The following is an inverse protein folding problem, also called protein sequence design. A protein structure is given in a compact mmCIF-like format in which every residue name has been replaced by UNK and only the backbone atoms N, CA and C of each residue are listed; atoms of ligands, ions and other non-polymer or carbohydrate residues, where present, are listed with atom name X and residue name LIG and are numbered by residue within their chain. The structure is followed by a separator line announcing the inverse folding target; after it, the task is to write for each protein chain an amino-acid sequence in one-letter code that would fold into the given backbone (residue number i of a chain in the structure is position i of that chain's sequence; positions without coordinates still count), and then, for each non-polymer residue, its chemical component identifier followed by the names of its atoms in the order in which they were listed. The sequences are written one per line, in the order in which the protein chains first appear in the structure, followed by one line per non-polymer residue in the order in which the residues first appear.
data_IF_746321642949
#
_entry.id   IF_746321642949
#
_cell.length_a   1.000
_cell.length_b   1.000
_cell.length_c   1.000
_cell.angle_alpha   90.00
_cell.angle_beta   90.00
_cell.angle_gamma   90.00
#
_symmetry.space_group_name_H-M   'P 1'
#
loop_
_entity.id
_entity.type
_entity.pdbx_description
1 polymer ?
#
# COMPACT_ATOMS: atom_id res chain seq x y z
N UNK A 1 72.21 12.20 -2.04
CA UNK A 1 71.41 12.04 -1.05
C UNK A 1 69.74 12.47 -1.88
N UNK A 2 69.17 11.74 -2.25
CA UNK A 2 67.96 12.36 -2.28
C UNK A 2 66.43 12.02 -1.76
N UNK A 3 65.92 12.27 -0.86
CA UNK A 3 64.93 11.80 -0.26
C UNK A 3 63.41 12.25 -1.10
N UNK A 4 62.87 10.75 -1.42
CA UNK A 4 61.66 10.66 -1.97
C UNK A 4 60.82 10.68 -0.63
N UNK A 5 60.14 11.84 -0.54
CA UNK A 5 58.70 11.70 0.81
C UNK A 5 57.35 11.02 -0.07
N UNK A 6 57.57 10.02 -0.08
CA UNK A 6 56.19 9.39 -0.99
C UNK A 6 54.87 10.06 0.61
N UNK A 7 53.52 11.14 -0.73
CA UNK A 7 52.78 11.38 0.33
C UNK A 7 51.36 9.82 -0.03
N UNK A 8 51.31 9.56 1.27
CA UNK A 8 50.15 8.58 1.01
C UNK A 8 49.00 9.17 1.02
N UNK A 9 48.20 9.37 0.04
CA UNK A 9 47.10 10.02 -0.46
C UNK A 9 45.81 8.54 0.72
N UNK A 10 45.59 8.96 2.00
CA UNK A 10 44.14 7.92 2.29
C UNK A 10 43.04 8.35 2.28
N UNK A 11 42.36 7.58 0.96
CA UNK A 11 41.31 7.79 0.97
C UNK A 11 40.04 7.23 1.96
N UNK A 12 39.88 8.50 2.95
CA UNK A 12 38.76 8.23 3.43
C UNK A 12 37.53 7.74 2.73
N UNK A 13 36.98 6.95 2.76
CA UNK A 13 35.86 6.08 1.98
C UNK A 13 34.95 6.24 2.97
N UNK A 14 33.77 7.59 2.91
CA UNK A 14 32.81 8.19 3.74
C UNK A 14 32.16 6.54 3.62
N UNK A 15 31.90 6.16 4.76
CA UNK A 15 31.21 4.43 4.96
C UNK A 15 30.00 5.12 5.05
N UNK A 16 29.00 5.20 4.25
CA UNK A 16 27.67 5.67 4.18
C UNK A 16 27.02 4.70 6.04
N UNK A 17 26.41 5.88 6.51
CA UNK A 17 26.35 5.44 8.02
C UNK A 17 25.04 4.86 7.62
N UNK A 18 24.63 3.70 8.17
CA UNK A 18 23.16 3.06 7.93
C UNK A 18 22.69 3.76 8.73
N UNK A 19 21.13 4.16 8.56
CA UNK A 19 20.18 4.58 9.33
C UNK A 19 18.93 3.59 9.28
N UNK A 20 18.05 4.51 10.02
CA UNK A 20 16.78 4.15 10.08
C UNK A 20 15.74 4.97 9.47
N UNK A 21 14.68 4.45 8.69
CA UNK A 21 13.31 5.84 8.41
C UNK A 21 12.22 5.67 8.79
N UNK A 22 11.18 5.71 9.77
CA UNK A 22 9.98 5.82 9.75
C UNK A 22 9.35 5.70 8.87
N UNK A 23 8.03 4.62 8.31
CA UNK A 23 7.19 4.56 7.17
C UNK A 23 6.34 4.37 7.65
N UNK A 24 4.66 5.10 7.12
CA UNK A 24 3.92 4.74 7.74
C UNK A 24 3.18 4.36 5.82
N UNK A 25 2.95 2.99 5.88
CA UNK A 25 2.32 2.08 4.79
C UNK A 25 0.93 1.94 4.38
N UNK A 26 0.26 2.21 3.57
CA UNK A 26 -0.77 1.88 3.64
C UNK A 26 -1.33 0.29 3.31
N UNK A 27 -2.62 -0.23 4.35
CA UNK A 27 -2.10 -1.84 4.90
C UNK A 27 -2.04 -2.46 3.78
N UNK A 28 -2.53 -2.52 2.32
CA UNK A 28 -2.87 -3.08 0.64
C UNK A 28 -1.89 -3.59 0.52
N UNK A 29 -0.44 -2.50 0.87
CA UNK A 29 0.91 -2.32 0.46
C UNK A 29 2.02 -3.10 1.46
N UNK A 30 1.21 -3.87 2.37
CA UNK A 30 2.08 -4.08 3.56
C UNK A 30 3.32 -5.54 2.77
N UNK A 31 2.59 -6.89 2.39
CA UNK A 31 3.52 -7.75 1.78
C UNK A 31 4.54 -7.40 0.55
N UNK A 32 4.16 -6.32 -0.59
CA UNK A 32 4.91 -5.85 -1.27
C UNK A 32 6.03 -5.07 -0.61
N UNK A 33 5.95 -4.00 0.58
CA UNK A 33 6.62 -3.04 1.04
C UNK A 33 7.90 -4.01 2.17
N UNK A 34 6.79 -5.05 2.71
CA UNK A 34 8.05 -5.52 3.93
C UNK A 34 8.99 -6.95 2.79
N UNK A 35 8.63 -6.93 2.00
CA UNK A 35 10.00 -7.86 0.48
C UNK A 35 10.90 -6.30 0.12
N UNK A 36 10.43 -5.23 -0.09
CA UNK A 36 10.90 -4.04 -0.77
C UNK A 36 11.91 -3.80 0.40
N UNK A 37 11.41 -3.11 1.69
CA UNK A 37 12.16 -2.87 2.32
C UNK A 37 13.08 -3.87 3.05
N UNK A 38 13.19 -5.60 2.64
CA UNK A 38 14.38 -6.55 3.26
C UNK A 38 15.03 -6.16 1.90
N UNK A 39 15.04 -5.96 1.01
CA UNK A 39 15.32 -5.43 -0.66
C UNK A 39 16.84 -4.47 -0.31
N UNK A 40 15.83 -3.76 0.49
CA UNK A 40 16.48 -2.26 0.40
C UNK A 40 17.62 -2.19 2.03
N UNK A 41 17.42 -2.62 2.94
CA UNK A 41 18.37 -2.71 3.74
C UNK A 41 19.49 -3.60 3.23
N UNK A 42 19.45 -4.45 2.22
CA UNK A 42 20.74 -5.20 1.82
C UNK A 42 21.25 -4.55 1.32
N UNK A 43 20.66 -3.72 0.45
CA UNK A 43 21.30 -2.98 -0.58
C UNK A 43 22.06 -1.91 -0.47
N UNK A 44 21.44 -1.36 0.60
CA UNK A 44 21.94 0.36 0.84
C UNK A 44 22.77 0.36 2.80
N UNK A 45 22.23 -0.54 3.47
CA UNK A 45 22.39 -0.91 5.18
C UNK A 45 21.48 -0.18 5.51
N UNK A 46 20.72 0.71 5.07
CA UNK A 46 19.48 1.63 5.67
C UNK A 46 18.39 0.84 6.17
N UNK A 47 17.75 0.97 7.49
CA UNK A 47 16.49 0.22 7.64
C UNK A 47 15.63 1.23 7.27
N UNK A 48 13.90 0.22 6.87
CA UNK A 48 13.06 0.79 6.96
C UNK A 48 11.85 0.21 8.16
N UNK A 49 11.55 1.17 8.84
CA UNK A 49 10.82 0.88 9.86
C UNK A 49 9.29 0.74 9.80
N UNK A 50 8.51 -0.13 9.62
CA UNK A 50 7.29 -0.01 8.22
C UNK A 50 6.46 -0.33 9.79
N UNK A 51 5.45 1.31 9.40
CA UNK A 51 3.63 1.25 10.22
C UNK A 51 2.61 0.24 9.00
N UNK A 52 1.53 0.10 9.70
CA UNK A 52 0.87 -0.69 8.45
C UNK A 52 -0.65 -0.10 9.01
N UNK A 53 -1.54 0.62 8.38
CA UNK A 53 -2.70 1.20 8.37
C UNK A 53 -3.28 1.40 7.32
N UNK A 54 -4.60 1.69 7.62
CA UNK A 54 -5.40 2.71 6.94
C UNK A 54 -4.59 4.35 6.73
N UNK A 55 -4.58 4.64 5.20
CA UNK A 55 -4.40 5.93 4.68
C UNK A 55 -4.54 7.20 5.49
N UNK A 56 -6.17 7.38 5.67
CA UNK A 56 -6.51 8.07 6.18
C UNK A 56 -6.50 8.40 7.65
N UNK A 57 -6.25 7.37 8.88
CA UNK A 57 -5.87 7.24 10.18
C UNK A 57 -4.31 7.79 9.53
N UNK A 58 -3.59 7.57 9.19
CA UNK A 58 -2.20 8.13 8.67
C UNK A 58 -2.00 9.41 8.72
N UNK A 59 -2.67 10.02 7.94
CA UNK A 59 -3.06 11.36 7.53
C UNK A 59 -3.23 11.72 8.96
N UNK A 60 -4.36 11.82 10.18
CA UNK A 60 -4.57 12.08 11.17
C UNK A 60 -3.60 11.98 12.29
N UNK A 61 -2.69 10.96 12.30
CA UNK A 61 -1.52 11.27 12.76
C UNK A 61 -0.10 11.61 12.62
N UNK A 62 -0.27 12.00 11.27
CA UNK A 62 0.58 13.25 10.54
C UNK A 62 0.70 14.42 10.97
N UNK A 63 -0.80 14.78 11.02
CA UNK A 63 -1.21 16.17 11.54
C UNK A 63 -0.68 16.43 12.34
N UNK A 64 -1.24 15.52 13.12
CA UNK A 64 -1.12 15.45 14.89
C UNK A 64 0.27 15.03 15.24
N UNK A 65 1.28 14.82 14.39
CA UNK A 65 2.62 15.43 15.23
C UNK A 65 3.31 13.92 14.66
N UNK A 66 2.61 13.18 14.56
CA UNK A 66 3.49 11.57 14.52
C UNK A 66 4.47 11.57 13.82
N UNK A 67 5.81 10.53 14.46
CA UNK A 67 7.20 10.76 13.75
C UNK A 67 7.43 9.83 12.40
N UNK A 68 6.25 10.06 11.46
CA UNK A 68 6.52 9.73 10.06
C UNK A 68 7.45 10.21 9.64
N UNK A 69 8.65 9.56 8.58
CA UNK A 69 9.01 10.48 7.71
C UNK A 69 9.01 10.01 6.25
N UNK A 70 8.21 9.25 6.07
CA UNK A 70 8.14 8.59 4.58
C UNK A 70 6.54 8.06 4.80
N UNK A 71 5.50 8.48 3.88
CA UNK A 71 4.30 8.08 3.84
C UNK A 71 3.73 7.13 2.32
N UNK A 72 3.63 5.77 2.16
CA UNK A 72 3.15 5.54 1.11
C UNK A 72 1.68 4.95 1.21
N UNK A 73 0.49 5.85 0.60
CA UNK A 73 -0.42 6.28 0.86
C UNK A 73 -1.34 4.88 -0.53
N UNK A 74 -2.46 4.93 -0.28
CA UNK A 74 -3.60 4.02 -1.21
C UNK A 74 -4.85 4.60 -2.08
N UNK A 75 -4.16 6.02 -1.87
CA UNK A 75 -4.76 7.06 -2.88
C UNK A 75 -3.41 7.91 -3.41
N UNK A 76 -4.25 9.21 -3.84
CA UNK A 76 -2.92 10.92 -4.41
C UNK A 76 -3.44 11.47 -3.82
N UNK A 77 -4.78 11.45 -3.34
CA UNK A 77 -5.52 12.80 -2.64
C UNK A 77 -5.07 13.05 -1.55
N UNK A 78 -4.40 12.10 -0.30
CA UNK A 78 -4.30 12.16 0.30
C UNK A 78 -2.40 12.78 0.91
N UNK A 79 -1.93 12.01 0.07
CA UNK A 79 -0.35 13.21 -0.05
C UNK A 79 -0.53 14.42 -0.77
N UNK A 80 -1.18 14.65 -1.92
CA UNK A 80 -1.74 16.07 -2.25
C UNK A 80 -1.85 17.03 -1.41
N UNK A 81 -2.88 16.30 -0.26
CA UNK A 81 -3.64 17.41 0.90
C UNK A 81 -2.52 17.53 1.95
N UNK A 82 -1.44 16.75 1.96
CA UNK A 82 -0.15 17.23 2.81
C UNK A 82 0.67 18.34 2.15
N UNK A 83 0.87 17.90 0.76
CA UNK A 83 1.74 19.14 0.41
C UNK A 83 1.12 20.21 0.47
N UNK A 84 -0.43 20.66 0.13
CA UNK A 84 -1.04 21.63 0.55
C UNK A 84 -0.80 22.39 1.90
N UNK A 85 -0.92 21.22 2.91
CA UNK A 85 -0.80 21.92 4.58
C UNK A 85 0.65 21.52 4.47
N UNK A 86 2.02 22.15 4.06
CA UNK A 86 3.57 21.69 4.38
C UNK A 86 3.55 20.85 5.04
N UNK A 87 3.31 19.63 5.22
CA UNK A 87 3.41 18.47 6.03
C UNK A 87 4.95 17.97 4.91
N UNK A 88 5.13 18.04 4.32
CA UNK A 88 6.04 17.04 2.94
C UNK A 88 7.12 17.79 2.91
N UNK A 89 8.24 17.25 2.05
CA UNK A 89 9.11 17.43 1.82
C UNK A 89 8.68 17.99 -0.15
N UNK A 90 8.82 19.19 -0.31
CA UNK A 90 8.31 19.35 -1.94
C UNK A 90 8.74 19.05 -2.80
N UNK A 91 8.28 18.43 -4.15
CA UNK A 91 9.07 17.44 -5.39
C UNK A 91 9.14 15.89 -4.93
N UNK A 92 8.47 15.43 -3.76
CA UNK A 92 9.11 14.06 -3.53
C UNK A 92 7.95 13.08 -3.81
N UNK A 93 6.65 13.85 -4.06
CA UNK A 93 5.39 12.93 -4.19
C UNK A 93 5.97 12.13 -5.67
N UNK A 94 5.46 11.10 -5.56
CA UNK A 94 5.01 10.23 -7.38
C UNK A 94 3.76 8.98 -6.44
N UNK A 95 3.58 8.52 -7.68
CA UNK A 95 2.94 7.63 -7.73
C UNK A 95 3.79 6.17 -7.91
N UNK A 96 3.78 5.28 -7.08
CA UNK A 96 4.89 4.25 -6.64
C UNK A 96 3.90 2.97 -7.18
N UNK A 97 2.42 3.11 -6.87
CA UNK A 97 1.68 1.51 -8.00
C UNK A 97 -0.27 1.92 -8.19
N UNK A 98 -0.31 1.29 -9.00
CA UNK A 98 -1.98 1.92 -8.84
C UNK A 98 -2.49 0.38 -8.75
N UNK A 99 -3.60 0.18 -7.64
CA UNK A 99 -3.84 -0.66 -6.88
C UNK A 99 -5.12 -1.29 -7.65
N UNK A 100 -5.56 -2.47 -7.30
CA UNK A 100 -7.00 -3.17 -8.35
C UNK A 100 -7.54 -3.49 -7.06
N UNK A 101 -8.94 -3.57 -6.94
CA UNK A 101 -9.94 -4.03 -5.56
C UNK A 101 -10.20 -5.53 -6.28
N UNK A 102 -10.86 -6.25 -5.39
CA UNK A 102 -11.06 -7.53 -5.84
C UNK A 102 -12.45 -7.80 -5.12
N UNK A 103 -13.12 -8.63 -5.22
CA UNK A 103 -14.11 -9.25 -4.80
C UNK A 103 -13.35 -10.89 -4.56
N UNK A 104 -13.19 -11.37 -2.78
CA UNK A 104 -12.66 -12.69 -2.91
C UNK A 104 -13.22 -12.99 -1.71
N UNK A 105 -13.45 -14.57 -1.93
CA UNK A 105 -13.59 -15.87 -0.59
C UNK A 105 -12.05 -16.47 -0.35
N UNK A 106 -11.95 -16.83 0.66
CA UNK A 106 -11.40 -18.22 1.11
C UNK A 106 -12.03 -19.48 0.53
N UNK A 107 -12.77 -19.45 -0.20
CA UNK A 107 -13.05 -20.75 -0.53
C UNK A 107 -13.25 -20.51 -2.27
N UNK A 108 -12.92 -22.18 -2.65
CA UNK A 108 -13.23 -22.25 -3.98
C UNK A 108 -14.51 -22.21 -4.16
N UNK A 109 -14.53 -21.67 -5.69
CA UNK A 109 -15.72 -21.44 -6.94
C UNK A 109 -17.35 -20.68 -6.19
N UNK A 110 -16.57 -20.04 -4.90
CA UNK A 110 -17.74 -18.79 -4.20
C UNK A 110 -17.97 -17.46 -5.21
N UNK A 111 -17.09 -17.12 -5.19
CA UNK A 111 -16.49 -15.86 -6.23
C UNK A 111 -16.38 -16.46 -7.90
N UNK A 112 -17.14 -16.14 -8.54
CA UNK A 112 -17.27 -16.66 -9.73
C UNK A 112 -16.38 -15.42 -10.55
N UNK A 113 -15.94 -15.44 -12.17
CA UNK A 113 -15.33 -14.23 -12.59
C UNK A 113 -16.15 -13.04 -13.55
N UNK A 114 -17.10 -12.68 -12.35
CA UNK A 114 -18.25 -11.70 -13.04
C UNK A 114 -18.60 -11.48 -11.46
N UNK A 115 -18.79 -11.76 -10.50
CA UNK A 115 -19.06 -11.57 -8.82
C UNK A 115 -20.63 -11.65 -9.27
N UNK A 116 -21.15 -12.78 -9.57
CA UNK A 116 -22.67 -12.75 -9.39
C UNK A 116 -23.12 -13.05 -8.41
N UNK A 117 -22.66 -13.93 -7.39
CA UNK A 117 -22.90 -13.97 -5.98
C UNK A 117 -22.71 -12.42 -5.16
N UNK A 118 -22.91 -11.54 -5.75
CA UNK A 118 -23.56 -10.27 -5.65
C UNK A 118 -24.42 -9.72 -6.01
N UNK A 119 -25.09 -10.36 -6.51
CA UNK A 119 -26.64 -10.40 -7.29
C UNK A 119 -27.48 -11.25 -6.68
N UNK A 120 -27.02 -12.94 -6.01
CA UNK A 120 -27.93 -13.42 -5.56
C UNK A 120 -27.86 -13.34 -3.86
N UNK A 121 -27.35 -12.43 -3.29
CA UNK A 121 -27.59 -11.85 -2.18
C UNK A 121 -27.08 -13.55 -1.02
N UNK A 122 -26.77 -14.59 -1.77
CA UNK A 122 -26.74 -15.86 -0.74
C UNK A 122 -25.68 -15.77 0.02
N UNK A 123 -25.31 -14.71 1.09
CA UNK A 123 -23.84 -14.78 2.19
C UNK A 123 -24.76 -13.97 3.15
N UNK A 124 -24.33 -14.52 4.41
CA UNK A 124 -24.59 -13.55 5.75
C UNK A 124 -24.16 -12.30 5.69
N UNK A 125 -22.34 -12.12 5.61
CA UNK A 125 -21.92 -10.78 5.63
C UNK A 125 -20.85 -10.70 4.16
N UNK A 126 -20.65 -9.12 4.01
CA UNK A 126 -19.73 -8.75 3.12
C UNK A 126 -18.75 -7.71 3.49
N UNK A 127 -17.42 -8.32 3.68
CA UNK A 127 -16.49 -7.39 4.42
C UNK A 127 -16.03 -6.25 3.65
N UNK A 128 -15.73 -5.09 4.12
CA UNK A 128 -15.07 -3.75 3.42
C UNK A 128 -14.11 -3.48 4.34
N UNK A 129 -13.19 -2.35 4.03
CA UNK A 129 -12.38 -2.03 4.92
C UNK A 129 -13.77 -0.34 5.06
N UNK A 130 -13.01 0.61 5.86
CA UNK A 130 -13.78 1.28 6.56
C UNK A 130 -13.84 2.61 5.15
N UNK A 131 -14.76 2.84 4.44
CA UNK A 131 -14.77 3.90 3.14
C UNK A 131 -14.71 5.03 3.73
N UNK A 132 -14.52 5.35 4.65
CA UNK A 132 -13.77 6.72 5.32
C UNK A 132 -12.57 7.06 5.46
N UNK A 133 -12.11 6.49 5.75
CA UNK A 133 -10.56 5.97 6.28
C UNK A 133 -9.82 5.15 4.93
N UNK A 134 -10.53 4.51 4.56
CA UNK A 134 -9.61 3.33 3.46
C UNK A 134 -9.90 3.45 1.85
N UNK A 135 -8.83 3.90 0.72
CA UNK A 135 -9.13 4.12 -0.19
C UNK A 135 -9.86 3.04 -0.74
N UNK A 136 -9.73 1.62 -0.74
CA UNK A 136 -10.20 0.62 -1.06
C UNK A 136 -11.90 -0.43 -0.58
N UNK A 137 -12.16 1.11 0.66
CA UNK A 137 -13.07 0.95 1.13
C UNK A 137 -14.52 1.91 0.25
N UNK A 138 -13.63 2.52 -0.42
CA UNK A 138 -13.86 3.96 -0.68
C UNK A 138 -14.87 2.95 -2.15
N UNK A 139 -14.26 2.64 -3.19
CA UNK A 139 -14.12 1.98 -4.21
C UNK A 139 -14.78 0.72 -4.14
N UNK A 140 -15.53 -0.09 -3.14
CA UNK A 140 -15.86 -0.98 -2.55
C UNK A 140 -17.64 -0.50 -2.53
N UNK A 141 -17.24 1.06 -2.34
CA UNK A 141 -18.86 1.50 -2.47
C UNK A 141 -19.19 2.07 -3.35
N UNK A 142 -18.49 2.82 -4.24
CA UNK A 142 -18.41 2.66 -5.77
C UNK A 142 -18.99 2.20 -6.53
N UNK A 143 -18.28 0.89 -6.50
CA UNK A 143 -18.75 -0.42 -6.60
C UNK A 143 -20.14 -1.08 -7.04
N UNK A 144 -20.70 -1.03 -5.56
CA UNK A 144 -21.58 -1.88 -5.11
C UNK A 144 -23.13 -0.87 -5.51
N UNK A 145 -22.49 0.60 -5.49
CA UNK A 145 -23.29 1.94 -6.13
C UNK A 145 -23.43 1.83 -7.17
N UNK A 146 -22.71 1.36 -8.22
CA UNK A 146 -22.64 1.44 -9.76
C UNK A 146 -23.52 0.52 -10.30
N UNK A 147 -23.26 -0.54 -9.16
CA UNK A 147 -23.70 -1.78 -9.65
C UNK A 147 -25.55 -1.94 -9.18
N UNK A 148 -25.93 -1.04 -8.39
CA UNK A 148 -27.34 -0.58 -7.68
C UNK A 148 -27.83 -1.83 -6.67
N UNK A 149 -26.52 -2.11 -5.88
CA UNK A 149 -26.42 -3.25 -4.88
C UNK A 149 -26.35 -2.26 -3.47
N UNK A 150 -25.74 -1.92 -3.34
CA UNK A 150 -25.55 -0.78 -2.13
C UNK A 150 -26.55 -1.13 -0.96
N UNK A 151 -27.83 -0.40 -1.72
CA UNK A 151 -29.19 -0.69 -0.83
C UNK A 151 -29.36 -1.83 0.05
N UNK A 152 -29.28 -2.80 -1.20
CA UNK A 152 -29.39 -4.54 -0.96
C UNK A 152 -28.44 -5.43 0.24
N UNK A 153 -27.17 -5.12 0.13
CA UNK A 153 -26.51 -5.59 0.78
C UNK A 153 -25.93 -4.57 2.26
N UNK A 154 -26.28 -3.43 2.16
CA UNK A 154 -26.05 -2.64 3.28
C UNK A 154 -26.12 -2.94 4.70
N UNK A 155 -27.07 -3.68 5.04
CA UNK A 155 -27.26 -4.96 6.04
C UNK A 155 -26.26 -5.59 6.54
N UNK A 156 -25.49 -6.43 5.42
CA UNK A 156 -24.67 -7.41 5.88
C UNK A 156 -22.72 -6.62 5.95
N UNK A 157 -22.78 -5.84 5.29
CA UNK A 157 -21.70 -5.15 5.38
C UNK A 157 -20.87 -5.34 6.80
N UNK A 158 -20.09 -6.05 6.70
CA UNK A 158 -19.12 -5.77 8.19
C UNK A 158 -18.11 -5.04 7.88
N UNK A 159 -17.08 -3.68 8.40
CA UNK A 159 -16.09 -3.12 8.29
C UNK A 159 -14.92 -3.29 9.18
N UNK A 160 -14.09 -3.43 8.20
CA UNK A 160 -12.58 -4.07 9.14
C UNK A 160 -12.10 -2.11 9.43
N UNK A 161 -11.35 -1.88 10.04
CA UNK A 161 -10.59 -0.55 10.69
C UNK A 161 -9.77 -0.06 9.07
N UNK A 162 -9.33 -1.06 8.15
CA UNK A 162 -8.25 -1.40 7.05
C UNK A 162 -8.72 -2.26 5.87
N UNK A 163 -8.24 -2.27 4.85
CA UNK A 163 -8.28 -3.37 3.83
C UNK A 163 -7.47 -4.47 4.48
N UNK A 164 -6.61 -4.65 5.39
CA UNK A 164 -5.85 -6.12 5.88
C UNK A 164 -6.94 -6.71 6.60
N UNK A 165 -8.01 -5.89 7.64
CA UNK A 165 -8.57 -5.91 8.29
C UNK A 165 -9.99 -7.41 7.73
N UNK A 166 -10.36 -6.10 6.75
CA UNK A 166 -11.61 -6.88 5.83
C UNK A 166 -11.17 -8.03 5.19
N UNK A 167 -9.71 -8.00 4.74
CA UNK A 167 -9.45 -9.83 4.40
C UNK A 167 -8.99 -10.52 5.60
N UNK A 168 -8.81 -9.99 6.39
CA UNK A 168 -8.63 -10.98 7.45
C UNK A 168 -9.89 -11.84 8.03
N UNK A 169 -11.21 -10.69 7.85
CA UNK A 169 -12.31 -11.43 8.36
C UNK A 169 -12.68 -12.39 7.27
N UNK A 170 -12.38 -12.41 5.81
CA UNK A 170 -12.68 -13.47 5.04
C UNK A 170 -11.77 -14.61 5.28
N UNK A 171 -10.41 -14.41 5.03
CA UNK A 171 -9.12 -15.48 5.25
C UNK A 171 -9.59 -16.37 6.33
N UNK A 172 -10.00 -15.80 7.59
CA UNK A 172 -10.41 -16.65 8.77
C UNK A 172 -12.03 -17.27 8.50
N UNK A 173 -13.18 -16.73 7.88
CA UNK A 173 -14.39 -17.14 7.69
C UNK A 173 -15.14 -16.41 8.46
N UNK A 174 -14.74 -15.35 8.89
CA UNK A 174 -16.07 -14.83 9.71
C UNK A 174 -16.55 -13.42 8.26
N UNK A 175 -16.82 -13.77 7.38
CA UNK A 175 -17.41 -13.56 6.69
C UNK A 175 -17.04 -14.14 4.92
N UNK A 176 -17.66 -15.06 4.47
CA UNK A 176 -17.80 -15.53 3.43
C UNK A 176 -17.47 -15.08 1.95
N UNK A 177 -17.18 -13.72 1.72
CA UNK A 177 -16.32 -12.79 1.27
C UNK A 177 -16.49 -11.44 1.15
N UNK A 178 -15.28 -10.53 0.77
CA UNK A 178 -15.87 -9.39 0.99
C UNK A 178 -14.68 -8.98 -0.28
N UNK A 179 -14.73 -7.17 -0.19
CA UNK A 179 -13.70 -6.71 -1.09
C UNK A 179 -12.45 -6.59 -0.33
N UNK A 180 -11.70 -6.92 -1.06
CA UNK A 180 -10.19 -6.79 -0.64
C UNK A 180 -8.73 -6.14 -1.84
N UNK A 181 -7.82 -5.95 -1.29
CA UNK A 181 -6.47 -5.72 -2.95
C UNK A 181 -6.11 -6.47 -3.24
N UNK A 182 -5.89 -6.77 -4.14
CA UNK A 182 -5.47 -7.75 -5.44
C UNK A 182 -4.22 -8.49 -4.66
N UNK A 183 -3.35 -7.33 -4.33
CA UNK A 183 -1.74 -7.86 -3.46
C UNK A 183 -2.20 -8.72 -2.49
N UNK A 184 -3.16 -8.63 -2.38
CA UNK A 184 -3.01 -9.80 -0.76
C UNK A 184 -3.62 -11.18 -0.80
N UNK A 185 -3.88 -11.50 -2.21
CA UNK A 185 -4.94 -12.80 -2.78
C UNK A 185 -4.19 -13.12 -3.73
N UNK A 186 -2.55 -12.62 -4.88
CA UNK A 186 -2.75 -12.37 -5.76
C UNK A 186 -0.73 -12.45 -5.45
N UNK A 187 -0.31 -13.73 -6.50
CA UNK A 187 0.66 -13.20 -6.63
C UNK A 187 1.53 -14.11 -8.00
N UNK A 188 2.17 -13.44 -9.19
CA UNK A 188 2.81 -13.61 -10.20
C UNK A 188 1.80 -14.37 -11.52
N UNK A 189 0.76 -13.74 -11.53
CA UNK A 189 -0.26 -13.67 -12.56
C UNK A 189 -1.76 -15.05 -11.91
N UNK A 190 -1.72 -15.25 -11.02
CA UNK A 190 -2.59 -15.83 -10.03
C UNK A 190 -3.29 -15.62 -9.12
N UNK A 191 -4.25 -15.86 -8.33
CA UNK A 191 -4.80 -15.78 -7.12
C UNK A 191 -4.19 -17.41 -6.33
N UNK A 192 -3.61 -16.70 -4.97
CA UNK A 192 -2.78 -17.85 -4.10
C UNK A 192 -3.76 -18.69 -3.56
N UNK A 193 -4.82 -18.20 -3.32
CA UNK A 193 -6.16 -19.33 -3.20
C UNK A 193 -7.62 -18.81 -3.01
N UNK A 194 -8.67 -19.73 -2.92
CA UNK A 194 -9.76 -19.67 -3.21
C UNK A 194 -10.33 -18.72 -4.67
N UNK A 195 -11.19 -17.81 -4.36
CA UNK A 195 -12.12 -17.48 -5.48
C UNK A 195 -12.13 -16.19 -6.12
N UNK A 196 -12.35 -15.69 -6.56
CA UNK A 196 -12.28 -14.38 -6.46
C UNK A 196 -13.03 -12.95 -7.82
N UNK A 197 -13.27 -12.22 -7.96
CA UNK A 197 -13.40 -11.63 -9.72
C UNK A 197 -12.61 -9.74 -9.17
N UNK A 198 -11.80 -10.13 -9.97
CA UNK A 198 -10.68 -8.46 -9.87
C UNK A 198 -12.36 -7.73 -10.50
N UNK A 199 -12.42 -6.88 -10.07
CA UNK A 199 -13.82 -5.28 -10.02
C UNK A 199 -12.94 -4.93 -11.49
N UNK A 200 -13.72 -4.76 -12.42
CA UNK A 200 -13.51 -3.72 -13.71
C UNK A 200 -13.36 -2.02 -13.22
N UNK A 201 -12.20 -1.35 -13.89
CA UNK A 201 -12.40 -0.49 -13.23
C UNK A 201 -13.09 0.57 -13.88
N UNK A 202 -14.18 0.57 -14.48
CA UNK A 202 -15.09 1.08 -14.89
C UNK A 202 -16.20 1.34 -13.78
N UNK A 203 -16.12 0.41 -12.42
CA UNK A 203 -17.22 0.31 -11.50
C UNK A 203 -16.33 0.69 -10.25
N UNK A 204 -15.47 1.95 -10.25
CA UNK A 204 -14.81 2.51 -9.07
C UNK A 204 -13.59 3.22 -9.99
N UNK A 205 -13.36 4.44 -8.75
CA UNK A 205 -12.19 5.33 -9.70
C UNK A 205 -10.82 4.61 -9.56
N UNK A 206 -9.97 5.14 -10.26
CA UNK A 206 -8.56 4.88 -10.07
C UNK A 206 -8.12 4.66 -8.72
N UNK A 207 -7.37 3.55 -8.00
CA UNK A 207 -7.06 3.29 -6.86
C UNK A 207 -4.99 3.66 -7.18
N UNK A 208 -4.94 4.85 -7.62
CA UNK A 208 -3.78 5.62 -7.54
C UNK A 208 -2.96 5.89 -6.30
N UNK A 209 -1.72 5.23 -6.12
CA UNK A 209 -1.20 5.36 -5.04
C UNK A 209 0.08 6.14 -4.63
N UNK A 210 0.02 7.40 -3.93
CA UNK A 210 1.28 8.06 -3.96
C UNK A 210 2.18 7.39 -2.83
N UNK A 211 3.45 7.84 -3.01
CA UNK A 211 4.56 8.18 -1.78
C UNK A 211 4.56 9.30 -1.80
N UNK A 212 5.57 9.89 -0.38
CA UNK A 212 5.69 11.11 -0.66
C UNK A 212 7.06 11.26 1.20
N UNK A 213 8.05 11.84 1.27
CA UNK A 213 8.81 12.16 2.27
C UNK A 213 7.94 13.88 2.55
N UNK A 214 7.79 13.19 4.16
CA UNK A 214 6.94 13.90 4.93
C UNK A 214 8.36 15.17 5.61
N UNK A 215 7.71 16.12 5.90
CA UNK A 215 8.74 17.21 6.70
C UNK A 215 9.01 17.00 7.28
N UNK A 216 9.53 16.42 8.64
CA UNK A 216 10.16 15.09 9.37
C UNK A 216 11.76 14.44 8.99
N UNK A 217 11.01 13.71 7.31
CA UNK A 217 12.13 12.81 6.89
C UNK A 217 13.17 13.89 5.71
N UNK A 218 12.93 15.00 6.10
CA UNK A 218 13.47 15.81 4.92
C UNK A 218 15.43 16.15 5.47
N UNK A 219 15.74 15.64 6.19
CA UNK A 219 16.94 15.61 6.86
C UNK A 219 18.00 14.22 7.00
N UNK A 220 16.68 13.11 6.64
CA UNK A 220 17.31 12.42 6.91
C UNK A 220 17.82 11.18 5.36
N UNK A 221 19.05 11.25 5.48
CA UNK A 221 19.30 10.10 4.05
C UNK A 221 18.45 8.95 3.55
N UNK A 222 18.41 8.30 4.73
CA UNK A 222 17.77 7.14 4.91
C UNK A 222 16.02 7.42 3.90
N UNK A 223 15.22 8.17 4.09
CA UNK A 223 13.86 8.72 3.63
C UNK A 223 14.53 9.08 2.21
N UNK A 224 15.38 9.83 2.08
CA UNK A 224 16.00 9.96 0.55
C UNK A 224 16.44 8.73 -0.50
N UNK A 225 17.00 7.97 0.07
CA UNK A 225 17.49 6.23 -0.42
C UNK A 225 16.15 5.66 -0.77
N UNK A 226 15.13 5.70 0.20
CA UNK A 226 13.91 4.77 0.47
C UNK A 226 13.46 5.31 -0.75
N UNK A 227 12.89 6.28 -1.49
CA UNK A 227 12.57 7.15 -2.10
C UNK A 227 13.17 6.91 -3.81
N UNK A 228 14.29 6.58 -3.33
CA UNK A 228 14.90 6.62 -4.86
C UNK A 228 14.74 5.46 -4.73
N UNK A 229 15.03 4.34 -4.05
CA UNK A 229 14.68 2.90 -3.90
C UNK A 229 13.47 2.08 -5.04
N UNK A 230 12.04 3.04 -4.17
CA UNK A 230 11.26 2.66 -4.44
C UNK A 230 10.64 2.76 -6.13
N UNK A 231 11.47 3.90 -6.76
CA UNK A 231 11.35 3.93 -8.31
C UNK A 231 12.45 3.48 -8.82
N UNK A 232 13.24 1.91 -8.20
CA UNK A 232 13.97 1.30 -8.83
C UNK A 232 13.22 0.07 -9.78
N UNK A 233 13.95 -0.33 -10.61
CA UNK A 233 13.68 -1.87 -11.54
C UNK A 233 13.17 -2.92 -10.66
N UNK A 234 14.05 -3.20 -9.42
CA UNK A 234 14.10 -4.07 -8.33
C UNK A 234 12.65 -4.07 -7.69
N UNK A 235 12.42 -2.65 -6.89
CA UNK A 235 11.31 -2.36 -6.80
C UNK A 235 9.82 -2.69 -7.39
N UNK A 236 10.06 -2.28 -8.56
CA UNK A 236 9.00 -2.06 -9.67
C UNK A 236 8.93 -3.66 -9.73
N UNK A 237 9.82 -4.27 -10.21
CA UNK A 237 10.00 -5.87 -10.58
C UNK A 237 8.90 -6.57 -9.22
N UNK A 238 9.05 -6.00 -7.76
CA UNK A 238 8.28 -6.66 -6.88
C UNK A 238 6.76 -5.94 -6.99
N UNK A 239 6.66 -4.50 -6.79
CA UNK A 239 5.39 -4.12 -7.05
C UNK A 239 4.16 -4.67 -8.22
N UNK A 240 4.71 -5.42 -9.29
CA UNK A 240 4.09 -5.85 -10.32
C UNK A 240 3.57 -7.42 -9.84
N UNK A 241 4.93 -7.98 -9.34
CA UNK A 241 4.81 -9.43 -8.85
C UNK A 241 3.34 -9.94 -8.01
N UNK A 242 2.89 -8.51 -7.45
CA UNK A 242 1.71 -8.62 -6.96
C UNK A 242 0.72 -8.25 -7.48
N UNK A 243 0.53 -7.96 -8.50
CA UNK A 243 -0.47 -7.23 -9.02
C UNK A 243 -0.92 -5.61 -9.56
N UNK A 244 -0.17 -4.82 -8.98
CA UNK A 244 -0.37 -3.47 -9.20
C UNK A 244 0.20 -3.32 -10.98
N UNK A 245 -0.48 -2.40 -10.95
CA UNK A 245 0.33 -1.50 -12.35
C UNK A 245 1.08 -0.17 -12.06
N UNK A 246 2.10 0.31 -12.52
CA UNK A 246 3.14 1.28 -12.58
C UNK A 246 2.64 2.06 -13.65
#
# INVERSE_FOLDING_TARGET
MRWFAGLLALMAGAAAQAGEVQVAVAANFTAPMQKIAAEFEKDTGHKAVLAFGATGKFYAQIVNGAPFEVLLAADDETPAKLEVEHQTVPGTRFTYATGKLVLWSAKDGVVDNQGQVLKTGDYAHLAIANPKTAPYGAAAIETLTKLNLLDRVQGKLVQGENIAQAYQFVSTGNAPLGFVALSQVYRDGRFTSGSGWIVPASLHGPIRQDAVILAKGSANPAAKALEGYLKSNKAKEIIRSYGYEL
#
